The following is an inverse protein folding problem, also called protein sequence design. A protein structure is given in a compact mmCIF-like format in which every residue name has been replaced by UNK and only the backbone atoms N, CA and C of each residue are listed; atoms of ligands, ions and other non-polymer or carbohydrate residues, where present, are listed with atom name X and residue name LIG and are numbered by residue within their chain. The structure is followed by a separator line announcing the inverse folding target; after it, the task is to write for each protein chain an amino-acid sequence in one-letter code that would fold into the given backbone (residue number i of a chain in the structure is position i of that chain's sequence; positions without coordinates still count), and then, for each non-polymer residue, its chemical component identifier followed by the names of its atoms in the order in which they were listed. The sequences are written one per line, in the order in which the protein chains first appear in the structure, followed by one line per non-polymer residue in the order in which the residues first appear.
data_IF_927384628734
#
_entry.id   IF_927384628734
#
_cell.length_a   1.000
_cell.length_b   1.000
_cell.length_c   1.000
_cell.angle_alpha   90.00
_cell.angle_beta   90.00
_cell.angle_gamma   90.00
#
_symmetry.space_group_name_H-M   'P 1'
#
loop_
_entity.id
_entity.type
_entity.pdbx_description
1 polymer ?
2 polymer ?
3 non-polymer ?
4 non-polymer ?
5 non-polymer ?
6 non-polymer ?
7 non-polymer ?
8 water ?
#
# COMPACT_ATOMS: atom_id res chain seq x y z
N UNK A 1 0.63 -9.87 -23.41
CA UNK A 1 1.56 -9.62 -22.32
C UNK A 1 2.92 -10.15 -22.67
N UNK A 2 3.96 -9.33 -22.40
CA UNK A 2 5.39 -9.64 -22.65
C UNK A 2 5.84 -10.88 -21.87
N UNK A 3 5.14 -11.23 -20.79
CA UNK A 3 5.50 -12.40 -19.93
C UNK A 3 4.65 -13.61 -20.27
N UNK A 4 3.82 -13.49 -21.29
CA UNK A 4 2.86 -14.52 -21.70
C UNK A 4 3.56 -15.83 -22.05
N UNK A 5 4.78 -15.77 -22.59
CA UNK A 5 5.51 -16.98 -23.04
C UNK A 5 6.34 -17.59 -21.90
N UNK A 6 6.45 -16.96 -20.73
CA UNK A 6 7.30 -17.51 -19.67
C UNK A 6 6.45 -18.33 -18.69
N UNK A 7 6.96 -19.48 -18.26
CA UNK A 7 6.32 -20.35 -17.24
C UNK A 7 6.04 -19.54 -15.96
N UNK A 8 4.89 -19.79 -15.32
CA UNK A 8 4.56 -19.17 -14.02
C UNK A 8 5.71 -19.40 -13.04
N UNK A 9 6.23 -20.62 -12.93
CA UNK A 9 7.26 -20.92 -11.90
C UNK A 9 8.53 -20.11 -12.21
N UNK A 10 8.87 -19.94 -13.47
CA UNK A 10 10.06 -19.15 -13.91
C UNK A 10 9.85 -17.65 -13.58
N UNK A 11 8.66 -17.12 -13.79
CA UNK A 11 8.32 -15.71 -13.41
C UNK A 11 8.53 -15.56 -11.89
N UNK A 12 8.07 -16.51 -11.09
CA UNK A 12 8.21 -16.35 -9.61
C UNK A 12 9.69 -16.43 -9.24
N UNK A 13 10.41 -17.43 -9.79
CA UNK A 13 11.86 -17.57 -9.51
C UNK A 13 12.56 -16.24 -9.85
N UNK A 14 12.24 -15.64 -11.00
CA UNK A 14 12.91 -14.42 -11.49
C UNK A 14 12.51 -13.19 -10.65
N UNK A 15 11.28 -13.15 -10.15
CA UNK A 15 10.84 -12.09 -9.21
C UNK A 15 11.76 -12.15 -7.98
N UNK A 16 12.03 -13.35 -7.46
CA UNK A 16 12.90 -13.54 -6.26
C UNK A 16 14.32 -13.07 -6.57
N UNK A 17 14.83 -13.39 -7.74
CA UNK A 17 16.18 -12.96 -8.17
C UNK A 17 16.22 -11.42 -8.31
N UNK A 18 15.21 -10.83 -8.92
CA UNK A 18 15.13 -9.37 -9.12
C UNK A 18 15.14 -8.71 -7.76
N UNK A 19 14.37 -9.24 -6.82
CA UNK A 19 14.39 -8.71 -5.44
C UNK A 19 15.84 -8.74 -4.88
N UNK A 20 16.57 -9.84 -5.03
CA UNK A 20 17.97 -9.89 -4.51
C UNK A 20 18.83 -8.85 -5.22
N UNK A 21 18.59 -8.58 -6.50
CA UNK A 21 19.36 -7.62 -7.31
C UNK A 21 18.86 -6.18 -7.12
N UNK A 22 17.84 -5.95 -6.30
CA UNK A 22 17.17 -4.63 -6.12
C UNK A 22 16.70 -4.10 -7.48
N UNK A 23 16.17 -4.98 -8.32
CA UNK A 23 15.64 -4.64 -9.64
C UNK A 23 14.11 -4.66 -9.53
N UNK A 24 13.53 -3.65 -8.87
CA UNK A 24 12.09 -3.73 -8.48
C UNK A 24 11.17 -3.54 -9.67
N UNK A 25 11.56 -2.76 -10.69
CA UNK A 25 10.76 -2.66 -11.92
C UNK A 25 10.65 -4.03 -12.59
N UNK A 26 11.76 -4.76 -12.70
CA UNK A 26 11.75 -6.13 -13.22
C UNK A 26 10.89 -7.04 -12.30
N UNK A 27 11.08 -6.94 -11.01
CA UNK A 27 10.34 -7.77 -10.02
C UNK A 27 8.83 -7.57 -10.26
N UNK A 28 8.37 -6.32 -10.42
CA UNK A 28 6.94 -6.01 -10.63
C UNK A 28 6.47 -6.59 -11.96
N UNK A 29 7.23 -6.45 -13.03
CA UNK A 29 6.85 -6.97 -14.36
C UNK A 29 6.74 -8.50 -14.30
N UNK A 30 7.61 -9.16 -13.55
CA UNK A 30 7.57 -10.64 -13.44
C UNK A 30 6.31 -11.03 -12.65
N UNK A 31 6.02 -10.32 -11.57
CA UNK A 31 4.85 -10.65 -10.72
C UNK A 31 3.54 -10.32 -11.47
N UNK A 32 3.48 -9.24 -12.27
CA UNK A 32 2.32 -8.94 -13.12
C UNK A 32 2.13 -10.15 -14.05
N UNK A 33 3.21 -10.62 -14.65
CA UNK A 33 3.11 -11.79 -15.57
C UNK A 33 2.59 -13.01 -14.82
N UNK A 34 3.08 -13.23 -13.59
CA UNK A 34 2.63 -14.37 -12.76
C UNK A 34 1.13 -14.21 -12.48
N UNK A 35 0.68 -13.02 -12.09
CA UNK A 35 -0.76 -12.81 -11.81
C UNK A 35 -1.61 -13.12 -13.06
N UNK A 36 -1.19 -12.67 -14.23
CA UNK A 36 -1.94 -12.82 -15.49
C UNK A 36 -1.99 -14.29 -15.94
N UNK A 37 -1.23 -15.21 -15.33
CA UNK A 37 -1.43 -16.66 -15.55
C UNK A 37 -2.82 -17.09 -15.07
N UNK A 38 -3.47 -16.29 -14.21
CA UNK A 38 -4.87 -16.54 -13.82
C UNK A 38 -5.03 -17.47 -12.63
N UNK A 39 -3.96 -18.01 -12.06
CA UNK A 39 -4.03 -18.84 -10.85
C UNK A 39 -4.00 -17.89 -9.64
N UNK A 40 -4.72 -18.25 -8.59
CA UNK A 40 -4.64 -17.55 -7.29
C UNK A 40 -3.14 -17.48 -6.86
N UNK A 41 -2.75 -16.52 -6.03
CA UNK A 41 -1.37 -16.41 -5.51
C UNK A 41 -1.30 -17.05 -4.13
N UNK A 42 -0.19 -17.73 -3.85
CA UNK A 42 0.16 -18.14 -2.47
C UNK A 42 0.46 -16.92 -1.60
N UNK A 43 0.65 -17.14 -0.31
CA UNK A 43 0.99 -16.04 0.61
C UNK A 43 2.33 -15.43 0.18
N UNK A 44 3.33 -16.26 -0.09
CA UNK A 44 4.65 -15.77 -0.51
C UNK A 44 4.50 -14.96 -1.81
N UNK A 45 3.73 -15.46 -2.76
CA UNK A 45 3.57 -14.77 -4.08
C UNK A 45 2.86 -13.41 -3.89
N UNK A 46 1.86 -13.31 -3.03
CA UNK A 46 1.15 -12.04 -2.73
C UNK A 46 2.16 -11.05 -2.14
N UNK A 47 3.04 -11.52 -1.26
CA UNK A 47 4.08 -10.65 -0.67
C UNK A 47 5.07 -10.19 -1.75
N UNK A 48 5.46 -11.06 -2.69
CA UNK A 48 6.38 -10.66 -3.80
C UNK A 48 5.71 -9.57 -4.64
N UNK A 49 4.43 -9.73 -4.96
CA UNK A 49 3.67 -8.75 -5.75
C UNK A 49 3.70 -7.40 -5.03
N UNK A 50 3.35 -7.41 -3.73
CA UNK A 50 3.23 -6.20 -2.91
C UNK A 50 4.61 -5.51 -2.78
N UNK A 51 5.65 -6.25 -2.46
CA UNK A 51 7.01 -5.69 -2.29
C UNK A 51 7.47 -5.04 -3.59
N UNK A 52 7.23 -5.70 -4.73
CA UNK A 52 7.70 -5.20 -6.03
C UNK A 52 7.07 -3.81 -6.26
N UNK A 53 5.76 -3.75 -6.29
CA UNK A 53 5.07 -2.50 -6.65
C UNK A 53 5.26 -1.42 -5.57
N UNK A 54 5.39 -1.80 -4.30
CA UNK A 54 5.60 -0.81 -3.23
C UNK A 54 6.93 -0.10 -3.48
N UNK A 55 7.93 -0.87 -3.90
CA UNK A 55 9.27 -0.30 -4.19
C UNK A 55 9.19 0.61 -5.41
N UNK A 56 8.55 0.18 -6.48
CA UNK A 56 8.43 0.99 -7.70
C UNK A 56 7.69 2.29 -7.34
N UNK A 57 6.50 2.19 -6.78
CA UNK A 57 5.66 3.40 -6.50
C UNK A 57 6.37 4.27 -5.45
N UNK A 58 7.12 3.65 -4.55
CA UNK A 58 7.89 4.39 -3.52
C UNK A 58 8.85 5.40 -4.14
N UNK A 59 9.64 4.96 -5.10
CA UNK A 59 10.59 5.82 -5.85
C UNK A 59 9.83 6.94 -6.57
N UNK A 60 8.66 6.64 -7.15
CA UNK A 60 7.85 7.64 -7.88
C UNK A 60 7.26 8.67 -6.89
N UNK A 61 6.75 8.23 -5.74
CA UNK A 61 6.21 9.14 -4.69
C UNK A 61 7.32 10.07 -4.20
N UNK A 62 8.50 9.55 -3.97
CA UNK A 62 9.64 10.34 -3.45
C UNK A 62 9.99 11.40 -4.50
N UNK A 63 10.13 11.01 -5.77
CA UNK A 63 10.44 11.96 -6.89
C UNK A 63 9.34 13.00 -7.02
N UNK A 64 8.08 12.58 -6.96
CA UNK A 64 6.92 13.49 -7.10
C UNK A 64 6.95 14.59 -6.02
N UNK A 65 7.22 14.22 -4.77
CA UNK A 65 7.25 15.17 -3.64
C UNK A 65 8.39 16.16 -3.83
N UNK A 66 9.54 15.71 -4.32
CA UNK A 66 10.69 16.63 -4.60
C UNK A 66 10.24 17.65 -5.64
N UNK A 67 9.67 17.18 -6.75
CA UNK A 67 9.26 18.07 -7.87
C UNK A 67 8.12 18.98 -7.47
N UNK A 68 7.17 18.47 -6.68
CA UNK A 68 6.02 19.28 -6.20
C UNK A 68 6.52 20.42 -5.31
N UNK A 69 7.51 20.13 -4.48
CA UNK A 69 8.10 21.13 -3.55
C UNK A 69 8.82 22.21 -4.36
N UNK A 70 9.55 21.84 -5.39
CA UNK A 70 10.24 22.83 -6.27
C UNK A 70 9.19 23.66 -7.01
N UNK A 71 8.17 23.02 -7.55
CA UNK A 71 7.07 23.70 -8.27
C UNK A 71 6.42 24.75 -7.35
N UNK A 72 6.11 24.38 -6.11
CA UNK A 72 5.49 25.30 -5.12
C UNK A 72 6.43 26.49 -4.82
N UNK A 73 7.69 26.26 -4.46
CA UNK A 73 8.72 27.34 -4.37
C UNK A 73 8.67 28.22 -5.62
N UNK A 74 8.66 27.62 -6.80
CA UNK A 74 8.76 28.31 -8.11
C UNK A 74 7.48 29.10 -8.44
N UNK A 75 6.40 28.91 -7.67
CA UNK A 75 5.12 29.64 -7.84
C UNK A 75 4.91 30.62 -6.67
N UNK A 76 5.82 30.62 -5.68
CA UNK A 76 5.84 31.59 -4.54
C UNK A 76 6.82 32.70 -4.86
N UNK A 81 5.81 32.79 -14.10
CA UNK A 81 6.61 31.58 -13.80
C UNK A 81 8.05 31.77 -14.31
N UNK A 82 8.90 30.77 -14.06
CA UNK A 82 10.24 30.62 -14.67
C UNK A 82 10.14 29.58 -15.80
N UNK A 83 8.99 29.51 -16.49
CA UNK A 83 8.74 28.57 -17.61
C UNK A 83 8.01 27.30 -17.19
N UNK A 84 7.58 26.45 -18.14
CA UNK A 84 6.69 25.33 -17.84
C UNK A 84 7.43 24.05 -17.42
N UNK A 85 8.77 24.06 -17.39
CA UNK A 85 9.57 22.81 -17.25
C UNK A 85 9.27 22.05 -15.93
N UNK A 86 9.24 22.74 -14.80
CA UNK A 86 9.06 22.06 -13.48
C UNK A 86 7.68 21.39 -13.52
N UNK A 87 6.64 22.13 -13.90
CA UNK A 87 5.27 21.59 -14.03
C UNK A 87 5.24 20.41 -15.02
N UNK A 88 5.83 20.55 -16.20
CA UNK A 88 5.83 19.47 -17.23
C UNK A 88 6.47 18.21 -16.63
N UNK A 89 7.60 18.36 -15.94
CA UNK A 89 8.34 17.17 -15.44
C UNK A 89 7.59 16.60 -14.22
N UNK A 90 7.01 17.44 -13.35
CA UNK A 90 6.18 16.91 -12.23
C UNK A 90 5.01 16.11 -12.84
N UNK A 91 4.36 16.63 -13.89
CA UNK A 91 3.24 15.96 -14.58
C UNK A 91 3.69 14.62 -15.15
N UNK A 92 4.88 14.56 -15.74
CA UNK A 92 5.43 13.31 -16.33
C UNK A 92 5.56 12.26 -15.23
N UNK A 93 6.20 12.61 -14.12
CA UNK A 93 6.37 11.68 -12.98
C UNK A 93 4.99 11.31 -12.42
N UNK A 94 4.10 12.27 -12.23
CA UNK A 94 2.73 12.01 -11.74
C UNK A 94 2.00 11.02 -12.65
N UNK A 95 2.05 11.19 -13.96
CA UNK A 95 1.37 10.30 -14.92
C UNK A 95 1.95 8.88 -14.80
N UNK A 96 3.26 8.75 -14.66
CA UNK A 96 3.89 7.42 -14.51
C UNK A 96 3.45 6.79 -13.18
N UNK A 97 3.41 7.56 -12.10
CA UNK A 97 2.90 7.09 -10.79
C UNK A 97 1.46 6.57 -10.96
N UNK A 98 0.62 7.37 -11.59
CA UNK A 98 -0.79 7.03 -11.77
C UNK A 98 -0.90 5.76 -12.61
N UNK A 99 -0.02 5.56 -13.59
CA UNK A 99 -0.10 4.34 -14.41
C UNK A 99 0.27 3.08 -13.63
N UNK A 100 1.25 3.15 -12.75
CA UNK A 100 1.63 2.04 -11.83
C UNK A 100 0.44 1.75 -10.91
N UNK A 101 -0.20 2.77 -10.32
CA UNK A 101 -1.38 2.55 -9.46
C UNK A 101 -2.50 1.89 -10.27
N UNK A 102 -2.76 2.40 -11.47
CA UNK A 102 -3.74 1.84 -12.41
C UNK A 102 -3.44 0.37 -12.72
N UNK A 103 -2.19 0.04 -12.99
CA UNK A 103 -1.77 -1.35 -13.26
C UNK A 103 -2.09 -2.25 -12.06
N UNK A 104 -1.71 -1.83 -10.84
CA UNK A 104 -1.97 -2.64 -9.62
C UNK A 104 -3.47 -2.79 -9.40
N UNK A 105 -4.25 -1.70 -9.47
CA UNK A 105 -5.71 -1.77 -9.28
C UNK A 105 -6.34 -2.70 -10.33
N UNK A 106 -5.82 -2.65 -11.55
CA UNK A 106 -6.28 -3.55 -12.63
C UNK A 106 -6.04 -5.02 -12.31
N UNK A 107 -4.91 -5.35 -11.69
CA UNK A 107 -4.64 -6.74 -11.32
C UNK A 107 -5.60 -7.15 -10.20
N UNK A 108 -5.78 -6.27 -9.23
CA UNK A 108 -6.70 -6.59 -8.09
C UNK A 108 -8.14 -6.81 -8.61
N UNK A 109 -8.58 -5.98 -9.56
CA UNK A 109 -9.97 -6.01 -10.13
C UNK A 109 -10.12 -7.16 -11.14
N UNK A 110 -9.02 -7.62 -11.73
CA UNK A 110 -8.99 -8.64 -12.81
C UNK A 110 -7.91 -9.70 -12.59
N UNK A 111 -8.09 -10.68 -11.67
CA UNK A 111 -9.31 -10.95 -10.93
C UNK A 111 -8.93 -11.40 -9.51
N UNK A 112 -7.89 -10.80 -8.91
CA UNK A 112 -7.36 -11.26 -7.59
C UNK A 112 -8.46 -11.15 -6.53
N UNK A 113 -9.13 -10.02 -6.39
CA UNK A 113 -10.06 -9.83 -5.25
C UNK A 113 -11.23 -10.78 -5.43
N UNK A 114 -11.79 -10.84 -6.63
CA UNK A 114 -13.02 -11.67 -6.77
C UNK A 114 -12.74 -13.16 -6.50
N UNK A 115 -11.56 -13.72 -6.72
CA UNK A 115 -11.40 -15.17 -6.43
C UNK A 115 -10.90 -15.41 -5.00
N UNK A 116 -10.47 -14.35 -4.30
CA UNK A 116 -9.91 -14.45 -2.92
C UNK A 116 -11.03 -14.71 -1.93
N UNK A 117 -11.15 -15.94 -1.45
CA UNK A 117 -12.18 -16.30 -0.46
C UNK A 117 -11.63 -16.41 0.96
N UNK A 118 -10.33 -16.69 1.15
CA UNK A 118 -9.80 -16.78 2.53
C UNK A 118 -9.55 -15.39 3.07
N UNK A 119 -9.66 -15.21 4.38
CA UNK A 119 -9.52 -13.87 5.00
C UNK A 119 -8.13 -13.34 4.73
N UNK A 120 -7.09 -14.18 4.84
CA UNK A 120 -5.68 -13.76 4.62
C UNK A 120 -5.54 -13.13 3.23
N UNK A 121 -6.02 -13.82 2.18
CA UNK A 121 -5.90 -13.31 0.81
C UNK A 121 -6.78 -12.07 0.61
N UNK A 122 -8.06 -12.14 0.99
CA UNK A 122 -9.04 -11.08 0.68
C UNK A 122 -8.64 -9.79 1.40
N UNK A 123 -8.27 -9.87 2.69
CA UNK A 123 -7.82 -8.66 3.42
C UNK A 123 -6.54 -8.12 2.78
N UNK A 124 -5.60 -8.98 2.41
CA UNK A 124 -4.33 -8.53 1.82
C UNK A 124 -4.64 -7.66 0.59
N UNK A 125 -5.50 -8.16 -0.30
CA UNK A 125 -5.79 -7.53 -1.63
C UNK A 125 -6.58 -6.26 -1.40
N UNK A 126 -7.55 -6.26 -0.47
CA UNK A 126 -8.37 -5.05 -0.18
C UNK A 126 -7.50 -3.96 0.45
N UNK A 127 -6.54 -4.32 1.30
CA UNK A 127 -5.56 -3.38 1.85
C UNK A 127 -4.76 -2.77 0.68
N UNK A 128 -4.26 -3.59 -0.24
CA UNK A 128 -3.49 -3.09 -1.40
C UNK A 128 -4.39 -2.14 -2.19
N UNK A 129 -5.66 -2.47 -2.40
CA UNK A 129 -6.58 -1.60 -3.18
C UNK A 129 -6.67 -0.23 -2.48
N UNK A 130 -6.84 -0.24 -1.16
CA UNK A 130 -6.79 0.98 -0.33
C UNK A 130 -5.51 1.78 -0.55
N UNK A 131 -4.36 1.14 -0.44
CA UNK A 131 -3.02 1.75 -0.55
C UNK A 131 -2.90 2.42 -1.92
N UNK A 132 -3.27 1.74 -3.01
CA UNK A 132 -3.00 2.31 -4.35
C UNK A 132 -3.99 3.45 -4.64
N UNK A 133 -5.22 3.40 -4.16
CA UNK A 133 -6.11 4.59 -4.17
C UNK A 133 -5.51 5.72 -3.34
N UNK A 134 -4.95 5.40 -2.17
CA UNK A 134 -4.32 6.42 -1.34
C UNK A 134 -3.15 7.07 -2.09
N UNK A 135 -2.32 6.31 -2.80
CA UNK A 135 -1.20 6.89 -3.60
C UNK A 135 -1.78 7.79 -4.69
N UNK A 136 -2.85 7.36 -5.34
CA UNK A 136 -3.55 8.25 -6.29
C UNK A 136 -4.06 9.51 -5.58
N UNK A 137 -4.59 9.40 -4.35
CA UNK A 137 -5.15 10.57 -3.63
C UNK A 137 -4.04 11.59 -3.33
N UNK A 138 -2.83 11.11 -3.06
CA UNK A 138 -1.70 11.98 -2.65
C UNK A 138 -1.44 13.00 -3.77
N UNK A 139 -1.73 12.68 -5.04
CA UNK A 139 -1.40 13.55 -6.19
C UNK A 139 -2.68 14.09 -6.84
N UNK A 140 -3.86 13.77 -6.32
CA UNK A 140 -5.15 14.15 -6.94
C UNK A 140 -5.51 15.59 -6.51
N UNK A 141 -6.07 16.36 -7.43
CA UNK A 141 -6.41 17.82 -7.25
C UNK A 141 -7.72 18.21 -7.94
N UNK A 142 -8.27 17.35 -8.81
CA UNK A 142 -9.35 17.70 -9.76
C UNK A 142 -10.74 17.33 -9.24
N UNK A 143 -11.66 17.02 -10.15
CA UNK A 143 -13.09 16.71 -9.85
C UNK A 143 -13.18 15.23 -9.39
N UNK A 144 -12.03 14.59 -9.22
CA UNK A 144 -11.83 13.13 -9.03
C UNK A 144 -11.33 12.86 -7.60
N UNK A 145 -10.77 13.86 -6.93
CA UNK A 145 -10.04 13.67 -5.65
C UNK A 145 -11.00 13.08 -4.59
N UNK A 146 -12.21 13.62 -4.49
CA UNK A 146 -13.26 13.13 -3.53
C UNK A 146 -13.52 11.65 -3.83
N UNK A 147 -13.75 11.30 -5.10
CA UNK A 147 -14.12 9.94 -5.53
C UNK A 147 -12.93 9.00 -5.28
N UNK A 148 -11.70 9.45 -5.48
CA UNK A 148 -10.51 8.59 -5.24
C UNK A 148 -10.41 8.29 -3.73
N UNK A 149 -10.57 9.31 -2.91
CA UNK A 149 -10.51 9.19 -1.43
C UNK A 149 -11.58 8.20 -0.98
N UNK A 150 -12.79 8.30 -1.54
CA UNK A 150 -13.90 7.42 -1.14
C UNK A 150 -13.57 5.96 -1.54
N UNK A 151 -12.93 5.77 -2.68
CA UNK A 151 -12.52 4.44 -3.18
C UNK A 151 -11.49 3.84 -2.22
N UNK A 152 -10.52 4.64 -1.77
CA UNK A 152 -9.55 4.18 -0.75
C UNK A 152 -10.31 3.78 0.53
N UNK A 153 -11.17 4.67 1.03
CA UNK A 153 -11.89 4.44 2.30
C UNK A 153 -12.71 3.14 2.19
N UNK A 154 -13.43 2.97 1.10
CA UNK A 154 -14.30 1.81 0.88
C UNK A 154 -13.51 0.49 0.93
N UNK A 155 -12.34 0.43 0.27
CA UNK A 155 -11.50 -0.78 0.20
C UNK A 155 -10.96 -1.04 1.60
N UNK A 156 -10.43 0.00 2.27
CA UNK A 156 -9.85 -0.16 3.63
C UNK A 156 -10.96 -0.63 4.58
N UNK A 157 -12.18 -0.10 4.44
CA UNK A 157 -13.29 -0.41 5.38
C UNK A 157 -13.72 -1.88 5.21
N UNK A 158 -13.85 -2.37 3.98
CA UNK A 158 -14.23 -3.78 3.73
C UNK A 158 -13.12 -4.67 4.31
N UNK A 159 -11.85 -4.31 4.11
CA UNK A 159 -10.71 -5.07 4.66
C UNK A 159 -10.79 -5.09 6.20
N UNK A 160 -11.11 -3.95 6.80
CA UNK A 160 -11.18 -3.85 8.28
C UNK A 160 -12.31 -4.76 8.77
N UNK A 161 -13.48 -4.73 8.12
CA UNK A 161 -14.66 -5.48 8.60
C UNK A 161 -14.29 -6.97 8.59
N UNK A 162 -13.67 -7.44 7.49
CA UNK A 162 -13.32 -8.88 7.38
C UNK A 162 -12.27 -9.20 8.45
N UNK A 163 -11.28 -8.33 8.64
CA UNK A 163 -10.13 -8.61 9.54
C UNK A 163 -10.62 -8.73 10.98
N UNK A 164 -11.57 -7.91 11.35
CA UNK A 164 -12.12 -7.93 12.72
C UNK A 164 -12.95 -9.19 12.92
N UNK A 165 -13.63 -9.68 11.89
CA UNK A 165 -14.45 -10.90 12.03
C UNK A 165 -13.55 -12.13 12.00
N UNK A 166 -12.46 -12.16 11.22
CA UNK A 166 -11.82 -13.43 10.83
C UNK A 166 -10.40 -13.58 11.40
N UNK A 167 -9.76 -12.53 11.89
CA UNK A 167 -8.34 -12.62 12.24
C UNK A 167 -8.19 -12.15 13.67
N UNK A 168 -7.21 -12.71 14.40
CA UNK A 168 -6.90 -12.20 15.73
C UNK A 168 -6.28 -10.82 15.66
N UNK A 169 -6.35 -10.09 16.79
CA UNK A 169 -5.91 -8.70 16.82
C UNK A 169 -4.41 -8.54 16.57
N UNK A 170 -3.61 -9.61 16.70
CA UNK A 170 -2.14 -9.56 16.45
C UNK A 170 -1.76 -9.96 15.03
N UNK A 171 -2.73 -10.41 14.23
CA UNK A 171 -2.45 -10.86 12.84
C UNK A 171 -1.71 -9.73 12.13
N UNK A 172 -0.48 -9.96 11.62
CA UNK A 172 0.31 -8.90 10.98
C UNK A 172 -0.37 -8.23 9.78
N UNK A 173 -1.21 -8.97 9.05
CA UNK A 173 -1.97 -8.37 7.91
C UNK A 173 -2.99 -7.40 8.50
N UNK A 174 -3.71 -7.82 9.53
CA UNK A 174 -4.70 -6.95 10.22
C UNK A 174 -4.00 -5.70 10.76
N UNK A 175 -2.83 -5.86 11.36
CA UNK A 175 -2.06 -4.75 11.98
C UNK A 175 -1.58 -3.78 10.91
N UNK A 176 -1.05 -4.29 9.80
CA UNK A 176 -0.55 -3.43 8.70
C UNK A 176 -1.67 -2.70 8.00
N UNK A 177 -2.83 -3.34 7.89
CA UNK A 177 -4.07 -2.68 7.42
C UNK A 177 -4.40 -1.50 8.33
N UNK A 178 -4.50 -1.72 9.63
CA UNK A 178 -4.96 -0.68 10.57
C UNK A 178 -3.94 0.47 10.55
N UNK A 179 -2.66 0.15 10.52
CA UNK A 179 -1.60 1.18 10.38
C UNK A 179 -1.89 2.05 9.16
N UNK A 180 -2.03 1.43 8.01
CA UNK A 180 -2.22 2.17 6.74
C UNK A 180 -3.54 2.94 6.77
N UNK A 181 -4.63 2.37 7.25
CA UNK A 181 -5.95 3.04 7.29
C UNK A 181 -5.82 4.26 8.20
N UNK A 182 -5.06 4.15 9.29
CA UNK A 182 -4.92 5.30 10.24
C UNK A 182 -4.16 6.43 9.56
N UNK A 183 -3.14 6.12 8.79
CA UNK A 183 -2.37 7.17 8.04
C UNK A 183 -3.31 7.79 6.99
N UNK A 184 -4.10 7.00 6.30
CA UNK A 184 -5.16 7.48 5.39
C UNK A 184 -6.00 8.54 6.12
N UNK A 185 -6.51 8.18 7.31
CA UNK A 185 -7.38 9.11 8.07
C UNK A 185 -6.58 10.38 8.37
N UNK A 186 -5.35 10.24 8.84
CA UNK A 186 -4.59 11.40 9.36
C UNK A 186 -4.33 12.40 8.21
N UNK A 187 -3.83 11.93 7.07
CA UNK A 187 -3.35 12.91 6.06
C UNK A 187 -4.06 12.82 4.72
N UNK A 188 -4.99 11.92 4.50
CA UNK A 188 -5.76 12.01 3.24
C UNK A 188 -7.17 12.48 3.54
N UNK A 189 -7.80 11.90 4.58
CA UNK A 189 -9.19 12.22 4.93
C UNK A 189 -9.25 13.40 5.91
N UNK A 190 -8.13 13.97 6.34
CA UNK A 190 -8.15 15.16 7.24
C UNK A 190 -8.92 14.79 8.53
N UNK A 191 -8.73 13.57 9.03
CA UNK A 191 -9.47 13.04 10.21
C UNK A 191 -8.45 12.60 11.25
N UNK A 192 -7.60 13.52 11.79
CA UNK A 192 -6.58 13.09 12.73
C UNK A 192 -7.12 12.36 13.97
N UNK A 193 -8.33 12.70 14.42
CA UNK A 193 -8.89 12.04 15.63
C UNK A 193 -9.20 10.59 15.28
N UNK A 194 -9.76 10.35 14.10
CA UNK A 194 -10.04 8.96 13.68
C UNK A 194 -8.72 8.20 13.63
N UNK A 195 -7.67 8.79 13.06
CA UNK A 195 -6.35 8.16 12.90
C UNK A 195 -5.82 7.75 14.27
N UNK A 196 -5.87 8.68 15.22
CA UNK A 196 -5.29 8.44 16.58
C UNK A 196 -6.11 7.32 17.26
N UNK A 197 -7.42 7.40 17.21
CA UNK A 197 -8.33 6.41 17.84
C UNK A 197 -8.04 5.05 17.22
N UNK A 198 -7.95 4.99 15.89
CA UNK A 198 -7.72 3.68 15.27
C UNK A 198 -6.37 3.15 15.77
N UNK A 199 -5.32 3.98 15.75
CA UNK A 199 -3.96 3.50 16.05
C UNK A 199 -3.91 3.03 17.51
N UNK A 200 -4.57 3.75 18.41
CA UNK A 200 -4.56 3.42 19.86
C UNK A 200 -5.31 2.10 20.10
N UNK A 201 -6.55 1.97 19.64
CA UNK A 201 -7.39 0.75 19.83
C UNK A 201 -6.65 -0.46 19.24
N UNK A 202 -6.07 -0.27 18.05
CA UNK A 202 -5.33 -1.37 17.37
C UNK A 202 -4.16 -1.80 18.24
N UNK A 203 -3.37 -0.85 18.70
CA UNK A 203 -2.17 -1.12 19.55
C UNK A 203 -2.58 -1.88 20.81
N UNK A 204 -3.59 -1.40 21.51
CA UNK A 204 -4.05 -1.90 22.82
C UNK A 204 -4.63 -3.30 22.64
N UNK A 205 -5.45 -3.55 21.61
CA UNK A 205 -6.02 -4.89 21.38
C UNK A 205 -4.93 -5.89 20.99
N UNK A 206 -3.93 -5.47 20.21
CA UNK A 206 -2.80 -6.37 19.91
C UNK A 206 -2.01 -6.69 21.20
N UNK A 207 -1.69 -5.68 21.99
CA UNK A 207 -0.93 -5.85 23.26
C UNK A 207 -1.55 -6.99 24.08
N UNK A 208 -2.88 -6.99 24.21
CA UNK A 208 -3.62 -7.93 25.06
C UNK A 208 -3.67 -9.34 24.46
N UNK A 209 -3.26 -9.51 23.20
CA UNK A 209 -3.30 -10.83 22.50
C UNK A 209 -1.86 -11.38 22.37
N UNK A 210 -0.83 -10.60 22.69
CA UNK A 210 0.56 -11.06 22.48
C UNK A 210 0.83 -12.33 23.27
N UNK A 211 0.16 -12.52 24.39
CA UNK A 211 0.45 -13.68 25.28
C UNK A 211 0.14 -15.00 24.53
N UNK A 212 -0.67 -14.97 23.45
CA UNK A 212 -1.09 -16.21 22.72
C UNK A 212 -0.04 -16.66 21.69
N UNK A 213 0.99 -15.87 21.46
CA UNK A 213 1.88 -16.03 20.30
C UNK A 213 3.14 -16.81 20.67
N UNK A 214 3.66 -17.57 19.71
CA UNK A 214 5.06 -18.05 19.67
C UNK A 214 6.03 -16.87 19.59
N UNK A 215 7.30 -17.16 19.80
CA UNK A 215 8.39 -16.15 19.73
C UNK A 215 8.46 -15.55 18.32
N UNK A 216 8.29 -16.35 17.27
CA UNK A 216 8.33 -15.88 15.88
C UNK A 216 7.10 -14.99 15.58
N UNK A 217 5.89 -15.38 15.95
CA UNK A 217 4.67 -14.59 15.70
C UNK A 217 4.75 -13.27 16.49
N UNK A 218 5.29 -13.35 17.70
CA UNK A 218 5.50 -12.17 18.59
C UNK A 218 6.42 -11.14 17.94
N UNK A 219 7.55 -11.56 17.37
CA UNK A 219 8.41 -10.63 16.58
C UNK A 219 7.64 -10.00 15.42
N UNK A 220 6.90 -10.80 14.62
CA UNK A 220 6.14 -10.27 13.45
C UNK A 220 5.12 -9.21 13.92
N UNK A 221 4.32 -9.50 14.94
CA UNK A 221 3.31 -8.57 15.50
C UNK A 221 3.96 -7.31 16.10
N UNK A 222 4.96 -7.45 16.94
CA UNK A 222 5.52 -6.30 17.68
C UNK A 222 6.24 -5.37 16.68
N UNK A 223 6.79 -5.90 15.59
CA UNK A 223 7.42 -5.01 14.57
C UNK A 223 6.37 -4.02 14.05
N UNK A 224 5.13 -4.46 13.77
CA UNK A 224 4.11 -3.53 13.20
C UNK A 224 3.56 -2.66 14.32
N UNK A 225 3.36 -3.22 15.49
CA UNK A 225 2.94 -2.43 16.69
C UNK A 225 3.92 -1.28 16.92
N UNK A 226 5.22 -1.51 16.72
CA UNK A 226 6.19 -0.37 16.83
C UNK A 226 5.87 0.77 15.84
N UNK A 227 5.45 0.46 14.60
CA UNK A 227 5.08 1.52 13.62
C UNK A 227 3.84 2.29 14.15
N UNK A 228 2.85 1.61 14.74
CA UNK A 228 1.66 2.29 15.30
C UNK A 228 2.12 3.23 16.41
N UNK A 229 2.98 2.74 17.29
CA UNK A 229 3.56 3.57 18.38
C UNK A 229 4.31 4.77 17.80
N UNK A 230 5.13 4.58 16.77
CA UNK A 230 5.92 5.69 16.18
C UNK A 230 4.97 6.79 15.67
N UNK A 231 3.87 6.42 15.02
CA UNK A 231 2.91 7.41 14.50
C UNK A 231 2.22 8.07 15.69
N UNK A 232 1.77 7.31 16.68
CA UNK A 232 1.06 7.93 17.82
C UNK A 232 1.97 8.95 18.52
N UNK A 233 3.26 8.65 18.61
CA UNK A 233 4.28 9.56 19.22
C UNK A 233 4.36 10.87 18.43
N UNK A 234 4.24 10.84 17.10
CA UNK A 234 4.22 12.07 16.28
C UNK A 234 2.86 12.79 16.38
N UNK A 235 1.78 12.06 16.61
CA UNK A 235 0.40 12.63 16.46
C UNK A 235 -0.14 13.19 17.80
N UNK A 236 0.38 12.80 18.96
CA UNK A 236 -0.22 13.10 20.30
C UNK A 236 0.79 13.77 21.25
N UNK B 1 8.16 15.20 3.77
CA UNK B 1 7.21 16.26 4.22
C UNK B 1 6.80 15.86 5.63
N UNK B 2 7.58 14.93 6.15
CA UNK B 2 7.20 14.06 7.26
C UNK B 2 6.21 13.08 6.64
N UNK B 3 6.75 11.95 6.21
CA UNK B 3 5.89 10.79 5.85
C UNK B 3 5.74 9.86 7.07
N UNK B 4 4.50 9.61 7.48
CA UNK B 4 4.18 8.72 8.63
C UNK B 4 4.51 7.27 8.22
N UNK B 5 4.76 6.42 9.22
CA UNK B 5 5.02 4.97 9.04
C UNK B 5 3.81 4.31 8.39
N UNK B 7 2.92 0.35 6.17
CA UNK B 7 3.32 -1.03 6.11
C UNK B 7 4.39 -1.24 5.02
N UNK B 8 5.37 -2.10 5.32
CA UNK B 8 6.23 -2.71 4.28
C UNK B 8 7.36 -1.78 3.88
N UNK B 9 8.02 -2.03 2.72
CA UNK B 9 9.22 -1.28 2.34
C UNK B 9 8.98 0.24 2.39
N UNK B 10 9.84 0.90 3.17
CA UNK B 10 9.97 2.37 3.25
C UNK B 10 10.83 2.81 2.06
N UNK B 11 10.23 2.76 0.87
CA UNK B 11 10.89 2.86 -0.45
C UNK B 11 10.77 4.29 -1.02
N UNK B 12 10.15 5.21 -0.26
CA UNK B 12 9.96 6.64 -0.67
C UNK B 12 10.77 7.52 0.29
#
# INVERSE_FOLDING_TARGET
GAMGSMERASLIQKAKLAEQAERYEDMAAFMKGAVEKGEELSCEERNLLSVAYKNVVGGQRAAWRVLSSIEQKSNEEGSEEKGPEVREYREKVETELQGVCDTVLGLLDSHLIKEAGDAESRVFYLKMKGDYYRYLAEVATGDDKKRIIDSARSAYQEAMDISKKEMPPTNPIRLGLALNFSVFHYEIANSPEEAISLAKTTFDEAMADLHTLSEDSYKDSTLIMQLLRDNLTLWTADNAGEEGGEAPQEPQS
KLMFKXEGPDSD
#
